data_IF_471443005274
#
_entry.id   IF_471443005274
#
_cell.length_a   1.000
_cell.length_b   1.000
_cell.length_c   1.000
_cell.angle_alpha   90.00
_cell.angle_beta   90.00
_cell.angle_gamma   90.00
#
_symmetry.space_group_name_H-M   'P 1'
#
loop_
_entity.id
_entity.type
_entity.pdbx_description
1 polymer ?
#
# COMPACT_ATOMS: atom_id res chain seq x y z
N UNK A 1 -14.08 48.37 25.73
CA UNK A 1 -13.13 47.39 26.09
C UNK A 1 -14.07 45.90 26.34
N UNK A 2 -13.74 45.27 25.85
CA UNK A 2 -13.48 43.80 26.05
C UNK A 2 -12.73 42.71 24.54
N UNK A 3 -11.84 43.41 24.31
CA UNK A 3 -10.94 42.12 23.59
C UNK A 3 -10.99 40.89 24.05
N UNK A 4 -11.83 40.19 23.32
CA UNK A 4 -11.69 38.38 23.82
C UNK A 4 -10.47 37.87 23.00
N UNK A 5 -10.04 37.49 24.35
CA UNK A 5 -8.63 36.80 24.60
C UNK A 5 -9.08 35.19 24.25
N UNK A 6 -9.16 35.21 22.29
CA UNK A 6 -9.65 33.88 21.76
C UNK A 6 -8.32 34.34 20.75
N UNK A 7 -7.89 34.73 20.35
CA UNK A 7 -6.81 35.33 19.03
C UNK A 7 -5.23 35.58 19.39
N UNK A 8 -5.05 34.74 20.57
CA UNK A 8 -3.22 34.67 20.87
C UNK A 8 -3.13 33.37 21.25
N UNK A 9 -3.06 32.08 20.79
CA UNK A 9 -2.55 31.07 20.69
C UNK A 9 -2.64 30.40 19.43
N UNK A 10 -2.02 31.24 18.36
CA UNK A 10 -1.23 30.59 17.34
C UNK A 10 -0.77 29.42 17.40
N UNK A 11 -0.79 28.07 17.73
CA UNK A 11 -0.41 26.81 17.97
C UNK A 11 1.24 27.12 16.54
N UNK A 12 2.26 27.18 16.67
CA UNK A 12 3.44 27.21 15.97
C UNK A 12 2.91 25.95 15.11
N UNK A 13 2.55 25.25 15.04
CA UNK A 13 1.86 24.00 14.40
C UNK A 13 1.49 24.17 12.98
N UNK A 14 -0.21 25.46 13.67
CA UNK A 14 -1.08 25.92 12.41
C UNK A 14 -0.45 26.74 11.88
N UNK A 15 0.53 27.71 11.93
CA UNK A 15 0.81 28.77 11.47
C UNK A 15 1.61 28.01 10.36
N UNK A 16 2.36 27.39 10.73
CA UNK A 16 3.41 26.40 9.75
C UNK A 16 2.91 25.66 8.52
N UNK A 17 1.72 24.68 9.10
CA UNK A 17 0.08 24.40 8.35
C UNK A 17 -0.12 24.76 7.08
N UNK A 18 -0.36 26.04 7.26
CA UNK A 18 -0.82 27.32 6.86
C UNK A 18 -0.23 28.07 5.75
N UNK A 19 0.94 28.17 6.42
CA UNK A 19 1.63 28.81 5.29
C UNK A 19 2.18 27.42 4.37
N UNK A 20 2.27 26.62 4.73
CA UNK A 20 3.07 25.46 3.70
C UNK A 20 1.78 24.84 2.81
N UNK A 21 0.32 25.64 3.08
CA UNK A 21 -0.98 25.12 2.40
C UNK A 21 -1.02 26.18 1.25
N UNK A 22 -0.69 27.40 1.77
CA UNK A 22 -0.57 28.35 0.86
C UNK A 22 0.66 27.83 -0.53
N UNK A 23 1.54 27.59 0.43
CA UNK A 23 3.11 27.80 -0.90
C UNK A 23 2.62 26.67 -1.79
N UNK A 24 1.75 25.59 -1.07
CA UNK A 24 0.63 24.42 -2.61
C UNK A 24 -0.11 24.69 -3.36
N UNK A 25 -0.43 25.97 -2.51
CA UNK A 25 -2.10 26.36 -3.75
C UNK A 25 -0.94 27.49 -4.28
N UNK A 26 0.01 28.34 -4.92
CA UNK A 26 0.42 29.24 -4.83
C UNK A 26 1.23 28.91 -6.32
N UNK A 27 0.68 27.41 -6.68
CA UNK A 27 1.44 27.13 -8.09
C UNK A 27 2.79 26.53 -8.37
N UNK A 28 3.12 25.71 -7.91
CA UNK A 28 4.02 24.41 -8.27
C UNK A 28 5.35 24.65 -7.41
N UNK A 29 5.57 25.54 -6.50
CA UNK A 29 6.53 25.40 -5.07
C UNK A 29 6.62 24.57 -3.95
N UNK A 30 6.26 23.58 -5.27
CA UNK A 30 6.26 22.03 -4.16
C UNK A 30 7.32 21.80 -3.03
N UNK A 31 8.85 22.31 -3.99
CA UNK A 31 9.96 22.40 -3.63
C UNK A 31 10.04 22.84 -2.21
N UNK A 32 9.73 24.14 -2.50
CA UNK A 32 9.64 24.86 -0.99
C UNK A 32 8.84 24.67 0.31
N UNK A 33 7.44 24.62 -0.37
CA UNK A 33 6.60 23.47 0.75
C UNK A 33 7.62 22.36 1.35
N UNK A 34 8.09 21.84 0.31
CA UNK A 34 9.12 20.43 0.98
C UNK A 34 10.02 21.25 2.04
N UNK A 35 11.20 22.01 1.93
CA UNK A 35 11.91 22.39 2.30
C UNK A 35 11.34 23.06 3.99
N UNK A 36 10.09 23.89 3.98
CA UNK A 36 9.55 23.71 5.21
C UNK A 36 9.17 22.96 6.07
N UNK A 37 8.14 21.74 5.31
CA UNK A 37 8.07 20.57 6.49
C UNK A 37 9.36 19.80 6.84
N UNK A 38 10.51 20.01 6.07
CA UNK A 38 11.85 19.32 6.54
C UNK A 38 12.46 19.80 7.63
N UNK A 39 12.09 20.94 8.15
CA UNK A 39 12.76 22.36 8.82
C UNK A 39 11.88 22.31 10.34
N UNK A 40 10.25 21.71 10.07
CA UNK A 40 9.31 21.52 11.05
C UNK A 40 9.33 19.91 11.38
N UNK A 41 10.17 19.02 10.60
CA UNK A 41 10.20 17.80 10.88
C UNK A 41 11.40 17.48 11.83
N UNK A 42 12.69 18.29 11.61
CA UNK A 42 13.27 18.19 12.59
C UNK A 42 13.24 18.87 13.55
N UNK A 43 12.85 19.56 13.75
CA UNK A 43 12.16 20.02 15.59
C UNK A 43 11.39 19.71 16.30
N UNK A 44 10.61 18.06 15.66
CA UNK A 44 9.53 17.55 16.15
C UNK A 44 9.75 16.08 16.53
N UNK A 45 9.77 15.67 17.81
CA UNK A 45 10.13 14.07 18.05
C UNK A 45 9.76 13.15 17.17
N UNK A 46 10.58 12.09 17.13
CA UNK A 46 10.24 10.52 16.47
C UNK A 46 8.85 10.26 16.44
N UNK A 47 8.03 10.23 17.07
CA UNK A 47 7.18 9.74 17.81
C UNK A 47 5.87 10.62 17.86
N UNK A 48 6.28 11.84 17.53
CA UNK A 48 5.17 13.32 18.13
C UNK A 48 3.86 12.61 16.50
N UNK A 49 2.41 13.20 17.01
CA UNK A 49 1.57 12.75 16.36
C UNK A 49 1.91 13.78 15.13
N UNK A 50 2.25 14.77 15.55
CA UNK A 50 2.44 16.51 14.43
C UNK A 50 3.52 15.82 13.31
N UNK A 51 4.44 15.35 13.60
CA UNK A 51 5.66 14.88 12.86
C UNK A 51 4.67 13.96 11.69
N UNK A 52 3.70 12.80 12.00
CA UNK A 52 2.82 12.20 11.07
C UNK A 52 2.28 13.11 10.31
N UNK A 53 1.55 14.44 10.90
CA UNK A 53 1.03 15.42 9.71
C UNK A 53 1.86 15.82 8.30
N UNK A 54 2.92 16.41 9.54
CA UNK A 54 3.91 17.01 8.24
C UNK A 54 4.44 15.84 7.09
N UNK A 55 4.75 14.35 7.94
CA UNK A 55 5.03 13.16 6.28
C UNK A 55 4.01 13.17 5.75
N UNK A 56 2.93 13.43 6.13
CA UNK A 56 1.66 13.14 5.24
C UNK A 56 1.50 14.19 4.33
N UNK A 57 1.79 15.67 4.68
CA UNK A 57 1.82 16.85 3.73
C UNK A 57 2.48 16.63 2.43
N UNK A 58 4.07 16.39 3.20
CA UNK A 58 5.42 15.89 2.41
C UNK A 58 4.54 14.99 1.33
N UNK A 59 3.74 13.99 1.70
CA UNK A 59 3.87 12.92 0.58
C UNK A 59 2.98 13.50 -0.51
N UNK A 60 1.89 14.78 0.21
CA UNK A 60 0.96 15.21 -0.75
C UNK A 60 1.52 15.64 -2.07
N UNK A 61 2.77 16.43 -1.74
CA UNK A 61 3.80 17.20 -2.20
C UNK A 61 4.58 16.47 -3.20
N UNK A 62 4.98 15.19 -2.59
CA UNK A 62 5.73 14.20 -3.88
C UNK A 62 4.76 13.59 -4.76
N UNK A 63 3.43 13.35 -4.29
CA UNK A 63 2.29 13.02 -5.34
C UNK A 63 2.36 14.35 -6.22
N UNK A 64 2.09 15.20 -6.39
CA UNK A 64 1.58 15.94 -7.30
C UNK A 64 3.06 16.39 -7.88
N UNK A 65 3.90 16.15 -7.22
CA UNK A 65 5.18 15.88 -8.34
C UNK A 65 5.60 14.51 -9.12
N UNK A 66 4.62 13.53 -8.96
CA UNK A 66 4.68 12.40 -9.45
C UNK A 66 6.03 11.65 -8.81
N UNK A 67 6.31 11.98 -7.71
CA UNK A 67 7.48 10.99 -7.01
C UNK A 67 6.73 9.72 -5.83
N UNK A 68 6.53 9.20 -6.93
CA UNK A 68 5.96 8.09 -6.21
C UNK A 68 6.25 7.20 -4.88
N UNK A 69 7.68 6.69 -5.48
CA UNK A 69 8.68 6.28 -4.72
C UNK A 69 8.52 7.61 -2.86
N UNK A 70 9.21 8.71 -3.25
CA UNK A 70 9.34 9.09 -1.91
C UNK A 70 7.52 9.49 -1.45
N UNK A 71 6.46 9.66 -1.81
CA UNK A 71 5.36 9.50 -1.28
C UNK A 71 4.81 8.48 -0.61
N UNK A 72 5.41 7.16 -1.16
CA UNK A 72 5.18 6.22 -0.23
C UNK A 72 5.80 5.75 0.99
N UNK A 73 7.46 6.86 0.94
CA UNK A 73 8.44 6.57 1.49
C UNK A 73 7.77 7.08 3.03
N UNK A 74 7.20 8.37 2.77
CA UNK A 74 6.67 9.62 3.49
C UNK A 74 5.59 9.03 3.96
N UNK A 75 4.77 8.54 3.37
CA UNK A 75 3.50 8.03 3.86
C UNK A 75 3.65 6.77 4.62
N UNK A 76 4.23 5.98 4.55
CA UNK A 76 5.17 4.74 5.77
C UNK A 76 5.29 5.54 6.76
N UNK A 77 6.45 6.37 6.53
CA UNK A 77 6.93 6.89 8.27
C UNK A 77 5.49 7.65 8.81
N UNK A 78 4.70 8.17 8.06
CA UNK A 78 3.65 8.68 8.69
C UNK A 78 3.10 7.64 9.24
N UNK A 79 2.36 6.57 8.46
CA UNK A 79 1.55 5.02 9.33
C UNK A 79 2.82 4.51 10.27
N UNK A 80 4.02 4.72 10.42
CA UNK A 80 4.48 4.25 11.85
C UNK A 80 4.32 4.62 12.72
N UNK A 81 4.10 6.87 12.76
CA UNK A 81 3.78 7.04 14.22
C UNK A 81 2.14 7.02 14.56
N UNK A 82 1.13 7.06 13.15
CA UNK A 82 -0.05 6.55 13.14
C UNK A 82 -0.84 5.64 12.14
N UNK A 83 -0.98 4.62 12.71
CA UNK A 83 -1.62 3.58 11.80
C UNK A 83 -2.27 3.51 11.34
N UNK A 84 -3.46 4.57 11.83
CA UNK A 84 -4.68 4.76 11.59
C UNK A 84 -4.90 5.83 10.64
N UNK A 85 -4.22 6.78 10.52
CA UNK A 85 -4.01 7.84 9.68
C UNK A 85 -4.43 7.82 8.30
N UNK A 86 -5.89 8.38 8.04
CA UNK A 86 -6.84 7.79 6.84
C UNK A 86 -5.99 8.54 5.93
N UNK A 87 -5.22 9.59 5.48
CA UNK A 87 -4.67 10.77 4.36
C UNK A 87 -3.69 10.10 3.94
N UNK A 88 -2.97 9.27 5.19
CA UNK A 88 -1.83 8.90 4.85
C UNK A 88 -1.71 7.40 3.77
N UNK A 89 -2.63 6.75 4.23
CA UNK A 89 -3.52 5.30 3.92
C UNK A 89 -3.86 5.99 2.32
N UNK A 90 -4.34 6.91 2.45
CA UNK A 90 -4.94 7.06 0.82
C UNK A 90 -4.14 7.72 -0.07
N UNK A 91 -3.56 8.53 0.16
CA UNK A 91 -2.09 8.98 0.08
C UNK A 91 -1.27 7.80 -0.42
N UNK A 92 -0.61 7.03 0.16
CA UNK A 92 0.24 5.98 0.04
C UNK A 92 -0.39 4.77 -1.37
N UNK A 93 -1.80 4.37 -0.96
CA UNK A 93 -2.27 3.40 -1.93
C UNK A 93 -2.60 4.05 -3.12
N UNK A 94 -2.57 5.56 -3.25
CA UNK A 94 -2.63 6.10 -4.72
C UNK A 94 -1.12 6.34 -5.38
N UNK A 95 -0.12 6.53 -4.33
CA UNK A 95 1.21 6.19 -4.88
C UNK A 95 1.49 4.85 -5.22
N UNK A 96 1.05 3.77 -4.49
CA UNK A 96 1.14 2.50 -4.69
C UNK A 96 0.93 1.75 -6.00
N UNK A 97 -0.46 2.83 -6.82
CA UNK A 97 -0.98 2.41 -7.70
C UNK A 97 -0.42 2.44 -9.18
N UNK A 98 0.34 4.15 -8.84
CA UNK A 98 1.28 4.36 -9.61
C UNK A 98 3.10 3.57 -10.12
N UNK A 99 3.03 3.09 -8.87
CA UNK A 99 4.05 1.64 -8.99
C UNK A 99 3.58 0.61 -9.56
N UNK A 100 2.46 0.29 -9.83
CA UNK A 100 2.03 -1.09 -9.83
C UNK A 100 1.73 -2.30 -8.88
N UNK A 101 2.18 -1.49 -7.61
CA UNK A 101 2.10 -2.48 -6.26
C UNK A 101 0.50 -2.59 -6.00
N UNK A 102 -0.08 -3.09 -6.96
CA UNK A 102 -1.52 -3.32 -6.47
C UNK A 102 -1.84 -4.05 -5.34
N UNK A 103 -1.05 -4.70 -4.82
CA UNK A 103 -0.74 -5.94 -3.74
C UNK A 103 -1.18 -4.95 -2.45
N UNK A 104 -0.36 -4.03 -1.98
CA UNK A 104 -0.14 -2.74 -1.39
C UNK A 104 -1.04 -2.10 -1.33
N UNK A 105 -1.36 -1.63 -2.63
CA UNK A 105 -2.42 -0.39 -2.39
C UNK A 105 -4.04 -0.87 -1.82
N UNK A 106 -4.30 -2.17 -2.33
CA UNK A 106 -5.39 -2.86 -2.20
C UNK A 106 -5.53 -2.75 -0.65
N UNK A 107 -4.40 -3.40 0.19
CA UNK A 107 -4.62 -3.73 1.13
C UNK A 107 -4.59 -2.74 2.07
N UNK A 108 -3.80 -1.06 1.51
CA UNK A 108 -4.24 0.05 2.18
C UNK A 108 -5.80 0.70 2.15
N UNK A 109 -5.96 0.54 0.86
CA UNK A 109 -7.30 1.02 0.31
C UNK A 109 -8.70 0.32 1.74
N UNK A 110 -8.42 -0.74 1.58
CA UNK A 110 -9.23 -2.18 2.64
C UNK A 110 -9.11 -1.24 3.88
N UNK A 111 -8.05 -0.99 4.27
CA UNK A 111 -7.71 -0.75 5.86
C UNK A 111 -8.19 0.87 5.92
N UNK A 112 -9.01 2.14 4.76
CA UNK A 112 -9.23 2.44 4.99
C UNK A 112 -11.06 2.64 4.82
N UNK A 113 -11.34 1.40 4.59
CA UNK A 113 -13.00 0.97 3.90
C UNK A 113 -13.17 0.68 5.77
N UNK A 114 -11.72 -0.08 6.48
CA UNK A 114 -12.13 -0.84 7.98
C UNK A 114 -12.47 0.37 8.73
N UNK A 115 -12.12 1.38 8.47
CA UNK A 115 -11.63 2.67 9.55
C UNK A 115 -12.52 3.68 9.14
N UNK A 116 -13.02 3.94 7.82
CA UNK A 116 -14.03 4.77 7.27
C UNK A 116 -14.71 4.30 6.49
N UNK A 117 -16.10 3.41 6.55
CA UNK A 117 -16.63 2.54 5.34
C UNK A 117 -17.52 3.47 4.53
N UNK A 118 -17.44 4.99 4.96
CA UNK A 118 -17.91 5.91 4.32
C UNK A 118 -17.26 6.43 2.81
N UNK A 119 -16.14 5.78 3.03
CA UNK A 119 -14.71 6.77 2.25
C UNK A 119 -15.21 5.96 0.69
N UNK A 120 -15.70 7.27 -0.08
CA UNK A 120 -15.96 6.60 -1.31
C UNK A 120 -15.20 6.37 -2.44
N UNK A 121 -13.94 6.97 -2.16
CA UNK A 121 -12.72 6.90 -2.75
C UNK A 121 -12.43 5.75 -2.91
N UNK A 122 -12.31 4.81 -1.19
CA UNK A 122 -11.67 3.58 -0.89
C UNK A 122 -12.63 2.33 -1.15
N UNK A 123 -13.84 2.31 -1.43
CA UNK A 123 -15.01 1.70 -1.74
C UNK A 123 -14.94 1.41 -3.16
N UNK A 124 -14.43 2.53 -3.87
CA UNK A 124 -14.18 2.61 -5.74
C UNK A 124 -12.95 1.91 -5.50
N UNK A 125 -11.28 2.34 -4.88
CA UNK A 125 -10.70 1.59 -5.15
C UNK A 125 -10.53 -0.17 -4.52
N UNK A 126 -11.49 -0.94 -3.71
CA UNK A 126 -11.33 -2.15 -3.30
C UNK A 126 -12.25 -2.50 -4.45
N UNK A 127 -13.24 -2.58 -4.91
CA UNK A 127 -14.16 -2.64 -6.05
C UNK A 127 -13.21 -2.83 -6.89
N UNK A 128 -12.47 -1.86 -7.59
CA UNK A 128 -11.65 -2.34 -8.72
C UNK A 128 -10.59 -3.03 -8.77
N UNK A 129 -9.78 -3.00 -7.74
CA UNK A 129 -8.38 -3.68 -7.19
C UNK A 129 -8.15 -5.23 -7.35
N UNK A 130 -9.38 -5.41 -6.22
CA UNK A 130 -9.71 -6.79 -5.58
C UNK A 130 -9.84 -8.16 -6.70
N UNK A 131 -10.24 -7.50 -8.21
CA UNK A 131 -10.32 -8.57 -9.19
C UNK A 131 -9.15 -9.02 -9.64
N UNK A 132 -8.54 -7.90 -10.18
CA UNK A 132 -7.05 -7.72 -10.25
C UNK A 132 -6.00 -7.95 -10.28
N UNK A 133 -6.02 -7.88 -8.86
CA UNK A 133 -5.27 -8.75 -7.76
C UNK A 133 -5.56 -10.36 -7.87
N UNK A 134 -6.74 -10.18 -7.52
CA UNK A 134 -6.69 -11.96 -7.63
C UNK A 134 -6.33 -12.41 -8.93
N UNK A 135 -6.56 -12.16 -10.16
CA UNK A 135 -6.04 -12.60 -11.48
C UNK A 135 -4.63 -12.67 -11.66
N UNK A 136 -3.90 -11.48 -10.72
CA UNK A 136 -2.58 -11.42 -10.99
C UNK A 136 -1.96 -12.59 -10.11
N UNK A 137 -2.47 -12.90 -9.43
CA UNK A 137 -2.03 -14.09 -8.07
C UNK A 137 -2.39 -15.55 -8.56
N UNK A 138 -3.76 -15.32 -9.48
CA UNK A 138 -4.09 -16.82 -10.16
C UNK A 138 -2.90 -16.83 -11.00
N UNK A 139 -2.36 -16.08 -12.53
CA UNK A 139 -1.99 -16.31 -13.10
C UNK A 139 -0.45 -16.59 -12.58
N UNK A 140 -0.05 -15.88 -11.31
CA UNK A 140 1.38 -16.32 -11.14
C UNK A 140 1.15 -17.85 -10.10
N UNK A 141 0.39 -17.98 -9.86
CA UNK A 141 0.36 -19.60 -8.71
C UNK A 141 -0.18 -20.08 -10.36
N UNK A 142 -0.80 -20.28 -11.27
CA UNK A 142 -0.15 -20.86 -12.53
C UNK A 142 0.71 -20.84 -12.67
N UNK A 143 1.88 -20.04 -13.21
CA UNK A 143 2.94 -20.07 -14.08
C UNK A 143 3.92 -20.75 -13.06
N UNK A 144 4.31 -20.73 -11.64
CA UNK A 144 4.44 -21.64 -10.66
C UNK A 144 4.63 -22.76 -10.69
N UNK A 145 3.17 -23.65 -10.92
CA UNK A 145 2.68 -24.63 -10.67
C UNK A 145 3.18 -25.41 -12.09
N UNK A 146 3.25 -24.99 -12.97
CA UNK A 146 4.03 -25.10 -14.61
C UNK A 146 5.20 -25.49 -14.26
N UNK A 147 6.10 -24.48 -13.96
CA UNK A 147 7.77 -24.49 -13.44
C UNK A 147 8.05 -25.42 -12.65
N UNK A 148 7.27 -25.75 -11.33
CA UNK A 148 7.38 -26.82 -10.78
C UNK A 148 6.87 -28.40 -11.24
N UNK A 149 6.14 -28.16 -12.19
CA UNK A 149 5.99 -29.73 -12.67
C UNK A 149 6.63 -29.84 -13.87
N UNK A 150 7.49 -28.80 -14.63
CA UNK A 150 8.33 -29.30 -15.58
C UNK A 150 9.60 -29.57 -14.39
N UNK A 151 10.04 -28.55 -13.57
CA UNK A 151 11.30 -28.78 -13.04
C UNK A 151 11.08 -30.57 -12.22
N UNK A 152 10.03 -30.91 -11.91
CA UNK A 152 9.84 -32.41 -11.27
C UNK A 152 9.63 -33.33 -12.13
N UNK A 153 9.05 -32.65 -13.57
CA UNK A 153 9.36 -33.93 -14.69
C UNK A 153 10.64 -34.27 -15.39
N UNK A 154 11.73 -32.75 -15.44
CA UNK A 154 13.16 -33.19 -15.60
C UNK A 154 14.10 -34.03 -14.65
N UNK A 155 13.66 -33.93 -13.44
CA UNK A 155 13.84 -35.06 -12.13
C UNK A 155 13.58 -36.29 -12.45
N UNK A 156 12.54 -36.79 -12.73
CA UNK A 156 11.73 -38.25 -13.05
C UNK A 156 11.85 -38.25 -14.19
N UNK A 157 12.25 -37.73 -15.34
CA UNK A 157 12.55 -37.90 -16.78
C UNK A 157 13.88 -38.73 -16.42
N UNK A 158 14.74 -38.26 -15.86
CA UNK A 158 16.65 -38.96 -15.68
C UNK A 158 16.49 -40.48 -15.21
N UNK A 159 14.94 -40.52 -14.65
CA UNK A 159 14.95 -42.07 -14.17
C UNK A 159 13.60 -42.52 -15.35
N UNK A 160 13.22 -41.87 -16.38
CA UNK A 160 12.43 -42.28 -17.44
C UNK A 160 10.58 -42.28 -16.89
N UNK A 161 10.63 -41.20 -15.78
CA UNK A 161 9.38 -40.98 -15.43
C UNK A 161 8.63 -39.43 -15.95
N UNK A 162 7.15 -39.42 -15.44
CA UNK A 162 6.74 -38.19 -15.92
C UNK A 162 5.98 -38.10 -14.23
N UNK A 163 5.77 -36.89 -13.88
CA UNK A 163 4.43 -36.94 -13.00
C UNK A 163 3.02 -36.92 -13.60
N UNK A 164 2.87 -37.05 -15.28
CA UNK A 164 2.21 -37.32 -15.56
C UNK A 164 1.43 -38.97 -15.42
N UNK A 165 2.50 -39.62 -15.17
CA UNK A 165 2.59 -41.08 -15.02
C UNK A 165 1.57 -41.45 -13.36
N UNK A 166 1.84 -40.46 -12.50
CA UNK A 166 1.48 -40.44 -11.25
C UNK A 166 -0.24 -39.79 -11.22
N UNK A 167 -1.09 -40.47 -10.93
CA UNK A 167 -2.73 -40.04 -10.63
C UNK A 167 -3.33 -40.59 -9.35
N UNK A 168 -3.71 -38.98 -8.32
CA UNK A 168 -3.63 -39.32 -7.36
C UNK A 168 -5.23 -39.94 -7.21
N UNK A 169 -6.13 -41.28 -6.57
CA UNK A 169 -7.67 -41.15 -6.87
C UNK A 169 -8.13 -41.13 -5.14
N UNK A 170 -8.92 -40.12 -5.26
CA UNK A 170 -9.23 -39.81 -3.66
C UNK A 170 -10.64 -41.20 -3.63
N UNK A 171 -10.24 -42.08 -2.35
CA UNK A 171 -11.54 -42.99 -1.97
C UNK A 171 -12.42 -42.28 -1.02
N UNK A 172 -13.95 -41.99 -1.84
CA UNK A 172 -14.99 -41.79 -1.30
C UNK A 172 -15.76 -41.55 -0.07
N UNK A 173 -15.14 -42.89 0.49
CA UNK A 173 -15.88 -43.67 1.53
C UNK A 173 -14.53 -43.39 2.82
N UNK A 174 -13.35 -42.79 2.72
CA UNK A 174 -12.37 -42.80 3.20
C UNK A 174 -11.88 -41.48 3.48
N UNK A 175 -12.17 -40.40 2.44
CA UNK A 175 -11.26 -39.29 2.08
C UNK A 175 -9.77 -39.42 2.46
N UNK A 176 -9.41 -40.66 2.25
CA UNK A 176 -8.03 -41.05 1.80
C UNK A 176 -7.62 -40.82 0.71
N UNK A 177 -6.59 -40.95 0.16
CA UNK A 177 -5.73 -40.71 -1.17
C UNK A 177 -4.61 -41.69 -1.43
N UNK A 178 -4.86 -42.54 -2.79
CA UNK A 178 -4.02 -43.17 -2.65
C UNK A 178 -3.84 -42.92 -4.81
N UNK A 179 -1.82 -42.85 -4.77
CA UNK A 179 -1.15 -42.94 -5.83
C UNK A 179 -0.89 -43.66 -6.72
N UNK A 180 -1.42 -43.81 -7.88
CA UNK A 180 -1.61 -44.74 -8.73
C UNK A 180 -0.54 -44.84 -9.86
N UNK A 181 0.62 -45.47 -10.04
CA UNK A 181 1.14 -45.25 -11.07
C UNK A 181 1.03 -45.99 -12.31
N UNK A 182 0.75 -45.16 -13.21
CA UNK A 182 0.59 -46.07 -14.78
C UNK A 182 1.94 -45.91 -15.76
N UNK A 183 2.38 -47.05 -16.23
CA UNK A 183 3.42 -46.48 -17.09
C UNK A 183 2.75 -47.16 -18.50
N UNK A 184 3.30 -46.02 -19.34
CA UNK A 184 2.74 -46.78 -21.04
C UNK A 184 4.28 -47.27 -21.22
#
# INVERSE_FOLDING_TARGET
MTSSASDLYMHPQSCIIEEVEEAQEAHGEYDEALQLYWQAIDQVPEDAQERAVYLCNAAACYLKKQDWQLACEQCTAALKINGSYLKALVRRATALQELDDLEHALADAQKVVELDPGNAWAVKAVERLTPEVQARQEKMKDEMLGKLKELGNSLLGKFGLSLDNFKAEQDSATGGYSIKFNQS
#
